data_IF_764802125078
#
_entry.id   IF_764802125078
#
_cell.length_a   1.000
_cell.length_b   1.000
_cell.length_c   1.000
_cell.angle_alpha   90.00
_cell.angle_beta   90.00
_cell.angle_gamma   90.00
#
_symmetry.space_group_name_H-M   'P 1'
#
loop_
_entity.id
_entity.type
_entity.pdbx_description
1 polymer ?
#
# COMPACT_ATOMS: atom_id res chain seq x y z
N UNK A 1 8.10 26.43 -5.77
CA UNK A 1 6.42 26.58 -4.84
C UNK A 1 6.43 25.08 -3.93
N UNK A 2 6.67 24.86 -3.19
CA UNK A 2 6.16 23.56 -2.34
C UNK A 2 4.94 23.23 -2.13
N UNK A 3 4.40 22.37 -3.53
CA UNK A 3 3.52 21.82 -3.62
C UNK A 3 3.11 20.76 -2.49
N UNK A 4 2.30 20.96 -1.19
CA UNK A 4 1.99 20.42 0.01
C UNK A 4 1.48 18.90 -0.84
N UNK A 5 1.87 17.89 -0.92
CA UNK A 5 1.30 16.66 -1.68
C UNK A 5 1.33 15.65 -0.14
N UNK A 6 1.17 16.36 1.03
CA UNK A 6 1.16 15.80 2.33
C UNK A 6 1.80 14.40 2.74
N UNK A 7 1.10 13.26 2.96
CA UNK A 7 1.99 12.10 3.37
C UNK A 7 2.62 11.06 1.88
N UNK A 8 2.40 11.91 0.54
CA UNK A 8 2.90 11.19 -1.11
C UNK A 8 4.06 11.90 -0.97
N UNK A 9 5.26 12.36 -0.38
CA UNK A 9 6.25 13.57 -0.54
C UNK A 9 7.00 12.25 -0.43
N UNK A 10 7.04 11.31 0.22
CA UNK A 10 8.03 10.14 0.14
C UNK A 10 8.41 9.49 -0.71
N UNK A 11 7.09 8.96 -1.42
CA UNK A 11 7.64 8.14 -2.72
C UNK A 11 7.86 9.16 -3.73
N UNK A 12 6.14 9.79 -3.98
CA UNK A 12 6.99 11.02 -4.78
C UNK A 12 8.19 11.48 -5.48
N UNK A 13 9.11 12.07 -4.14
CA UNK A 13 9.91 12.66 -4.68
C UNK A 13 10.98 11.44 -4.74
N UNK A 14 11.35 10.62 -4.06
CA UNK A 14 12.25 8.94 -3.87
C UNK A 14 12.73 8.74 -4.94
N UNK A 15 11.18 8.15 -5.67
CA UNK A 15 10.89 7.36 -6.85
C UNK A 15 11.25 7.78 -8.12
N UNK A 16 11.06 9.22 -7.85
CA UNK A 16 12.01 10.56 -9.22
C UNK A 16 13.49 10.72 -9.64
N UNK A 17 14.14 11.22 -8.02
CA UNK A 17 15.21 11.27 -7.81
C UNK A 17 16.07 9.84 -7.84
N UNK A 18 15.78 8.97 -7.27
CA UNK A 18 16.44 7.53 -7.31
C UNK A 18 15.66 6.29 -8.10
N UNK A 19 15.42 6.59 -9.88
CA UNK A 19 14.77 5.83 -10.48
C UNK A 19 15.55 4.06 -10.58
N UNK A 20 16.97 4.02 -10.16
CA UNK A 20 17.76 3.16 -10.83
C UNK A 20 18.22 2.21 -9.54
N UNK A 21 17.51 2.62 -8.65
CA UNK A 21 17.95 2.24 -7.14
C UNK A 21 16.61 1.81 -6.19
N UNK A 22 16.67 0.54 -5.46
CA UNK A 22 16.05 -0.04 -4.44
C UNK A 22 15.93 1.12 -3.53
N UNK A 23 14.16 1.53 -3.00
CA UNK A 23 13.71 2.67 -2.31
C UNK A 23 13.02 1.85 -1.36
N UNK A 24 13.07 2.66 -0.24
CA UNK A 24 12.37 1.48 0.77
C UNK A 24 11.82 2.99 1.67
N UNK A 25 10.50 3.34 1.80
CA UNK A 25 9.47 3.98 2.42
C UNK A 25 9.05 3.67 3.76
N UNK A 26 9.72 4.68 4.99
CA UNK A 26 9.80 4.80 6.49
C UNK A 26 9.41 5.99 6.61
N UNK A 27 8.00 5.99 7.84
CA UNK A 27 8.04 7.05 8.74
C UNK A 27 9.39 7.01 9.77
N UNK A 28 9.53 8.56 9.91
CA UNK A 28 10.42 9.10 10.97
C UNK A 28 9.92 8.98 12.72
N UNK A 29 8.56 8.85 12.90
CA UNK A 29 8.01 8.42 13.83
C UNK A 29 7.74 6.62 14.82
N UNK A 30 8.15 5.68 13.84
CA UNK A 30 8.56 4.72 14.08
C UNK A 30 9.84 3.96 14.19
N UNK A 31 9.71 2.53 15.49
CA UNK A 31 10.93 2.31 15.69
C UNK A 31 10.74 0.92 15.10
N UNK A 32 11.50 0.71 13.80
CA UNK A 32 12.32 -0.33 13.73
C UNK A 32 13.13 -1.41 13.70
N UNK A 33 12.30 -2.49 13.55
CA UNK A 33 13.56 -4.27 13.53
C UNK A 33 14.63 -3.92 12.95
N UNK A 34 16.07 -4.21 13.67
CA UNK A 34 17.52 -4.60 12.93
C UNK A 34 17.47 -5.12 11.97
N UNK A 35 16.08 -5.82 11.38
CA UNK A 35 15.96 -7.45 10.56
C UNK A 35 15.43 -6.40 9.18
N UNK A 36 14.75 -5.23 9.34
CA UNK A 36 13.85 -5.04 8.41
C UNK A 36 14.13 -5.03 6.90
N UNK A 37 15.40 -4.15 6.53
CA UNK A 37 15.83 -3.76 5.21
C UNK A 37 16.34 -5.50 4.92
N UNK A 38 16.98 -6.28 5.49
CA UNK A 38 16.87 -7.88 5.16
C UNK A 38 15.89 -8.56 5.12
N UNK A 39 14.74 -8.11 5.58
CA UNK A 39 13.47 -8.84 5.48
C UNK A 39 12.86 -8.18 4.16
N UNK A 40 12.92 -7.30 3.84
CA UNK A 40 12.45 -7.29 2.53
C UNK A 40 13.30 -7.44 1.39
N UNK A 41 15.14 -7.12 1.59
CA UNK A 41 15.70 -7.60 0.65
C UNK A 41 15.25 -9.18 0.04
N UNK A 42 15.21 -10.12 1.63
CA UNK A 42 14.83 -10.99 1.17
C UNK A 42 13.93 -11.62 -0.11
N UNK A 43 12.97 -10.58 0.50
CA UNK A 43 11.55 -11.44 -0.04
C UNK A 43 11.57 -10.53 -2.00
N UNK A 44 12.28 -9.40 -1.72
CA UNK A 44 12.10 -9.01 -2.99
C UNK A 44 13.56 -9.99 -4.27
N UNK A 45 14.57 -10.66 -3.45
CA UNK A 45 15.23 -11.72 -3.63
C UNK A 45 14.23 -12.78 -4.35
N UNK A 46 13.40 -13.35 -3.66
CA UNK A 46 12.50 -14.56 -4.02
C UNK A 46 11.72 -13.92 -4.86
N UNK A 47 11.06 -12.63 -4.84
CA UNK A 47 9.90 -12.43 -5.74
C UNK A 47 10.18 -10.83 -6.61
N UNK A 48 11.49 -10.91 -7.50
CA UNK A 48 11.92 -9.88 -8.12
C UNK A 48 11.05 -8.97 -8.65
N UNK A 49 10.14 -8.93 -9.13
CA UNK A 49 8.40 -8.30 -9.73
C UNK A 49 7.60 -8.23 -8.58
N UNK A 50 7.57 -8.23 -7.30
CA UNK A 50 7.01 -8.17 -6.25
C UNK A 50 7.33 -6.06 -5.31
N UNK A 51 6.50 -5.60 -5.41
CA UNK A 51 6.53 -4.68 -4.14
C UNK A 51 6.97 -5.45 -3.22
N UNK A 52 8.24 -5.24 -2.24
CA UNK A 52 7.71 -6.26 -1.02
C UNK A 52 7.36 -5.31 0.40
N UNK A 53 6.83 -5.56 1.29
CA UNK A 53 6.47 -4.86 2.36
C UNK A 53 6.28 -5.53 3.52
N UNK A 54 6.72 -4.46 4.69
CA UNK A 54 6.68 -5.20 6.12
C UNK A 54 5.34 -5.16 6.97
N UNK A 55 4.27 -4.12 6.51
CA UNK A 55 3.25 -3.88 6.92
C UNK A 55 1.70 -4.35 5.70
N UNK A 56 1.21 -5.16 5.90
CA UNK A 56 0.38 -5.28 4.66
C UNK A 56 -1.09 -5.16 5.04
N UNK A 57 -2.04 -5.25 4.44
CA UNK A 57 -3.60 -5.40 5.09
C UNK A 57 -3.74 -6.45 3.80
N UNK A 58 -5.35 -7.22 4.25
CA UNK A 58 -5.45 -8.01 3.47
C UNK A 58 -6.69 -7.85 2.95
N UNK A 59 -6.98 -7.35 1.46
CA UNK A 59 -8.76 -7.34 1.06
C UNK A 59 -9.75 -7.78 0.88
N UNK A 60 -10.38 -7.76 1.41
CA UNK A 60 -11.55 -9.05 1.53
C UNK A 60 -12.96 -8.96 0.34
N UNK A 61 -13.48 -9.63 0.23
CA UNK A 61 -14.32 -10.20 -0.63
C UNK A 61 -16.24 -10.56 -0.29
N UNK A 62 -16.84 -10.21 -0.59
CA UNK A 62 -18.38 -11.45 -0.41
C UNK A 62 -18.17 -12.01 -1.34
N UNK A 63 -19.01 -12.97 -0.84
CA UNK A 63 -19.30 -14.27 -1.81
C UNK A 63 -19.97 -13.71 -3.48
N UNK A 64 -20.76 -12.08 -3.37
CA UNK A 64 -21.42 -12.14 -4.70
C UNK A 64 -19.82 -11.60 -5.58
N UNK A 65 -18.37 -11.43 -4.87
CA UNK A 65 -17.21 -11.45 -5.57
C UNK A 65 -17.39 -9.78 -5.42
N UNK A 66 -18.04 -8.53 -4.97
CA UNK A 66 -17.47 -7.87 -4.78
C UNK A 66 -16.83 -7.09 -3.43
N UNK A 67 -16.02 -6.17 -3.95
CA UNK A 67 -15.10 -5.82 -2.78
C UNK A 67 -15.41 -5.76 -1.55
N UNK A 68 -15.07 -5.81 -0.13
CA UNK A 68 -16.00 -5.60 0.99
C UNK A 68 -15.01 -3.71 1.44
N UNK A 69 -15.69 -3.41 2.64
CA UNK A 69 -15.34 -2.28 2.71
C UNK A 69 -13.80 -2.48 3.50
N UNK A 70 -13.25 -0.87 3.37
CA UNK A 70 -12.26 -0.78 3.70
C UNK A 70 -11.70 -1.24 5.63
N UNK A 71 -12.74 -0.83 6.44
CA UNK A 71 -13.12 -1.80 7.56
C UNK A 71 -12.84 -2.97 7.54
N UNK A 72 -13.79 -3.45 6.69
CA UNK A 72 -13.70 -5.08 6.75
C UNK A 72 -12.43 -6.12 6.21
N UNK A 73 -11.23 -5.73 5.79
CA UNK A 73 -10.36 -5.99 5.45
C UNK A 73 -9.26 -6.66 6.49
N UNK A 74 -8.99 -7.63 6.38
CA UNK A 74 -7.73 -8.10 7.75
C UNK A 74 -6.52 -7.43 7.84
N UNK A 75 -6.28 -6.18 8.35
CA UNK A 75 -5.05 -5.71 8.91
C UNK A 75 -3.86 -6.41 9.91
N UNK A 76 -2.93 -6.28 9.43
CA UNK A 76 -1.58 -6.69 9.33
C UNK A 76 -1.94 -8.28 8.96
N UNK A 77 -2.62 -8.52 7.83
CA UNK A 77 -3.02 -10.06 7.60
C UNK A 77 -1.91 -10.98 7.85
N UNK A 78 -0.11 -11.00 7.68
CA UNK A 78 0.30 -11.54 8.05
C UNK A 78 0.46 -12.24 9.58
N UNK A 79 0.19 -11.14 10.04
CA UNK A 79 0.74 -11.47 11.55
C UNK A 79 -0.15 -12.41 12.27
N UNK A 80 -1.91 -12.54 11.70
CA UNK A 80 -2.88 -13.50 11.82
C UNK A 80 -2.63 -14.40 11.38
N UNK A 81 -2.15 -14.58 10.36
CA UNK A 81 -2.14 -15.85 9.19
C UNK A 81 -0.59 -15.94 8.18
N UNK A 82 0.16 -16.18 9.21
CA UNK A 82 1.62 -16.30 8.49
C UNK A 82 1.63 -17.14 7.36
N UNK A 83 1.25 -18.04 6.77
CA UNK A 83 0.86 -18.44 5.64
C UNK A 83 1.14 -17.65 4.67
N UNK A 84 0.72 -16.41 4.49
CA UNK A 84 0.49 -15.09 3.75
C UNK A 84 1.88 -15.11 3.30
N UNK A 85 3.02 -14.83 4.20
CA UNK A 85 4.43 -14.46 4.25
C UNK A 85 5.13 -15.08 2.89
N UNK A 86 5.49 -14.00 2.15
CA UNK A 86 6.61 -14.80 0.94
C UNK A 86 4.98 -15.21 -0.45
N UNK A 87 3.76 -14.46 -0.30
CA UNK A 87 3.09 -14.81 -1.07
C UNK A 87 2.50 -13.72 -2.01
N UNK A 88 3.04 -13.81 -2.97
CA UNK A 88 3.18 -12.20 -3.49
C UNK A 88 1.56 -12.51 -4.80
N UNK A 89 -0.04 -11.09 -4.09
CA UNK A 89 -0.74 -10.82 -4.78
C UNK A 89 -1.22 -9.81 -5.30
N UNK A 90 -1.80 -9.82 -5.61
CA UNK A 90 -2.85 -8.33 -6.12
C UNK A 90 -4.19 -8.16 -4.66
N UNK A 91 -4.84 -9.01 -3.62
CA UNK A 91 -5.08 -8.79 -2.80
C UNK A 91 -4.52 -8.32 -1.91
N UNK A 92 -2.94 -8.57 -1.46
CA UNK A 92 -2.72 -7.74 -0.68
C UNK A 92 -1.81 -6.29 -0.93
N UNK A 93 -2.54 -5.63 0.35
CA UNK A 93 -2.58 -4.07 0.53
C UNK A 93 -1.23 -3.73 1.47
N UNK A 94 -0.34 -3.27 1.17
CA UNK A 94 1.29 -2.05 1.96
C UNK A 94 0.61 -0.99 2.05
N UNK A 95 1.01 -0.67 3.50
CA UNK A 95 1.05 0.64 3.84
C UNK A 95 1.85 1.81 3.89
N UNK A 96 2.60 1.53 3.47
CA UNK A 96 3.70 2.51 2.99
C UNK A 96 4.63 3.32 3.71
N UNK A 97 4.09 3.08 4.77
CA UNK A 97 5.06 4.32 6.20
C UNK A 97 5.75 3.59 6.77
N UNK A 98 5.52 1.89 6.70
CA UNK A 98 5.88 1.27 8.06
C UNK A 98 6.82 0.37 7.17
N UNK A 99 7.97 0.59 6.64
CA UNK A 99 9.39 -0.49 5.29
C UNK A 99 8.39 -0.76 4.11
N UNK A 100 8.28 -0.17 3.29
CA UNK A 100 8.01 -1.10 1.85
C UNK A 100 8.81 -0.68 0.73
N UNK A 101 9.54 -1.75 0.39
CA UNK A 101 10.51 -1.44 -0.51
C UNK A 101 10.02 -1.41 -2.01
N UNK A 102 10.39 -0.53 -2.63
CA UNK A 102 10.09 -0.70 -4.72
C UNK A 102 11.26 -0.83 -5.37
N UNK A 103 11.27 -1.83 -6.31
CA UNK A 103 12.48 -2.06 -7.00
C UNK A 103 12.56 -0.57 -8.29
N UNK A 104 13.56 -0.12 -8.56
CA UNK A 104 13.96 0.38 -9.86
C UNK A 104 12.78 0.50 -10.80
N UNK A 105 12.36 1.25 -11.39
CA UNK A 105 10.78 1.51 -12.23
C UNK A 105 10.01 0.26 -12.38
N UNK A 106 9.53 0.33 -11.12
CA UNK A 106 8.02 -0.39 -10.73
C UNK A 106 7.01 0.31 -10.88
N UNK A 107 6.88 1.71 -10.49
CA UNK A 107 5.75 2.41 -10.39
C UNK A 107 5.33 3.16 -12.21
N UNK A 108 3.84 3.23 -12.48
CA UNK A 108 4.06 3.72 -13.59
C UNK A 108 3.68 5.18 -13.31
N UNK A 109 3.85 5.93 -14.60
CA UNK A 109 4.31 7.27 -15.02
C UNK A 109 3.42 8.12 -14.26
N UNK A 110 1.91 7.67 -14.04
CA UNK A 110 0.63 8.35 -13.32
C UNK A 110 0.84 8.74 -11.78
N UNK A 111 1.65 7.53 -10.98
CA UNK A 111 1.73 7.08 -9.89
C UNK A 111 2.55 8.84 -9.51
N UNK A 112 3.17 9.72 -10.69
CA UNK A 112 3.60 10.78 -10.09
C UNK A 112 2.46 12.06 -10.18
N UNK A 113 1.54 12.01 -10.54
CA UNK A 113 0.45 12.73 -11.19
C UNK A 113 -0.19 13.38 -10.15
N UNK A 114 0.90 15.08 -9.35
CA UNK A 114 0.44 15.75 -7.97
C UNK A 114 -0.74 16.22 -9.16
N UNK A 115 -1.67 16.59 -9.33
CA UNK A 115 -2.81 17.08 -9.85
C UNK A 115 -3.88 15.85 -9.28
N UNK A 116 -3.98 15.14 -9.49
CA UNK A 116 -4.82 13.86 -9.56
C UNK A 116 -4.78 13.28 -7.99
N UNK A 117 -3.32 13.40 -7.15
CA UNK A 117 -3.77 13.19 -6.09
C UNK A 117 -3.94 14.16 -5.51
N UNK A 118 -3.99 15.30 -5.33
CA UNK A 118 -4.49 16.52 -5.14
C UNK A 118 -6.63 16.33 -4.97
N UNK A 119 -6.68 16.24 -6.28
CA UNK A 119 -8.27 16.17 -6.31
C UNK A 119 -8.82 14.87 -5.64
N UNK A 120 -7.85 13.48 -5.53
CA UNK A 120 -8.77 12.29 -5.14
C UNK A 120 -8.04 11.66 -4.16
N UNK A 121 -7.22 12.65 -3.76
CA UNK A 121 -6.51 11.16 -2.52
C UNK A 121 -5.59 12.14 -1.60
N UNK A 122 -5.53 13.24 -1.36
CA UNK A 122 -4.44 13.78 -1.07
C UNK A 122 -3.87 13.56 0.86
N UNK A 123 -4.82 12.76 1.02
CA UNK A 123 -4.58 12.36 2.85
C UNK A 123 -4.48 10.81 2.87
N UNK A 124 -3.85 9.79 1.60
CA UNK A 124 -4.47 8.32 1.45
C UNK A 124 -3.00 8.09 0.40
N UNK A 125 -1.85 8.55 0.65
CA UNK A 125 -0.83 7.75 -0.28
C UNK A 125 -0.66 6.21 -0.24
N UNK A 126 -1.20 5.45 0.78
CA UNK A 126 -1.52 3.75 0.45
C UNK A 126 -2.26 3.45 -0.65
N UNK A 127 -3.85 4.10 -0.62
CA UNK A 127 -4.87 4.03 -1.35
C UNK A 127 -4.73 4.37 -3.35
N UNK A 128 -3.52 5.15 -3.13
CA UNK A 128 -3.66 5.61 -4.40
C UNK A 128 -2.15 4.75 -5.15
N UNK A 129 -1.46 4.63 -4.33
CA UNK A 129 -0.09 3.59 -4.63
C UNK A 129 -0.44 1.81 -4.70
N UNK A 130 -2.07 1.76 -3.94
CA UNK A 130 -2.22 0.27 -4.38
C UNK A 130 -3.17 0.73 -5.71
N UNK A 131 -3.72 1.57 -6.44
CA UNK A 131 -4.34 2.03 -7.84
C UNK A 131 -3.31 1.30 -8.46
N UNK A 132 -2.38 3.01 -8.32
CA UNK A 132 -1.08 2.71 -9.43
C UNK A 132 -0.21 1.29 -9.43
N UNK A 133 -0.19 0.90 -8.54
CA UNK A 133 0.86 -0.88 -8.46
C UNK A 133 -0.80 -2.00 -9.36
N UNK A 134 -1.70 -1.72 -9.15
CA UNK A 134 -2.69 -2.67 -9.57
C UNK A 134 -3.02 -2.55 -11.08
N UNK A 135 -2.94 -1.26 -11.52
CA UNK A 135 -2.90 -0.88 -13.04
C UNK A 135 -1.70 -1.12 -13.60
N UNK A 136 0.10 -1.42 -12.95
CA UNK A 136 1.18 -1.80 -13.53
C UNK A 136 1.11 -3.03 -13.47
N UNK A 137 0.44 -4.26 -13.10
CA UNK A 137 0.20 -5.35 -12.80
C UNK A 137 1.54 -5.79 -11.93
N UNK A 138 1.69 -5.17 -10.89
CA UNK A 138 2.30 -5.79 -9.94
C UNK A 138 1.86 -6.42 -8.55
N UNK A 139 2.48 -7.67 -8.23
CA UNK A 139 1.79 -8.30 -6.86
C UNK A 139 2.64 -7.19 -5.86
N UNK A 140 2.06 -7.51 -4.52
CA UNK A 140 2.44 -7.00 -3.08
C UNK A 140 2.86 -8.63 -2.81
N UNK A 141 3.88 -8.50 -2.09
CA UNK A 141 4.46 -9.83 -0.84
C UNK A 141 4.98 -9.15 0.78
N UNK A 142 4.25 -9.91 1.20
CA UNK A 142 4.63 -9.87 2.49
C UNK A 142 6.14 -10.01 3.22
N UNK A 143 6.56 -9.27 3.43
CA UNK A 143 8.65 -9.77 3.81
C UNK A 143 8.17 -10.50 5.15
N UNK A 144 7.54 -10.40 6.02
CA UNK A 144 7.26 -10.96 7.68
C UNK A 144 5.56 -11.30 8.25
N UNK A 145 5.87 -11.60 9.34
CA UNK A 145 4.26 -12.09 9.72
C UNK A 145 4.68 -10.81 11.11
N UNK A 146 5.67 -10.52 11.32
CA UNK A 146 6.33 -9.06 12.43
C UNK A 146 5.63 -7.78 11.83
N UNK A 147 4.55 -7.43 11.84
CA UNK A 147 3.56 -6.48 11.18
C UNK A 147 3.34 -5.45 12.59
N UNK A 148 3.36 -5.47 14.15
CA UNK A 148 2.82 -4.20 14.74
C UNK A 148 3.82 -3.69 14.97
N UNK A 149 3.23 -2.31 14.93
CA UNK A 149 4.04 -0.82 15.14
C UNK A 149 4.32 -0.93 16.18
N UNK A 150 5.96 0.39 16.61
CA UNK A 150 6.40 0.10 17.46
C UNK A 150 6.70 1.82 17.21
N UNK A 151 5.61 2.44 17.92
CA UNK A 151 6.01 4.20 18.01
C UNK A 151 6.82 4.84 19.07
N UNK A 152 7.54 5.69 18.12
CA UNK A 152 8.69 6.14 19.19
C UNK A 152 7.82 7.33 20.22
N UNK A 153 8.12 6.45 21.61
CA UNK A 153 7.56 7.52 22.85
C UNK A 153 7.95 9.58 22.52
N UNK A 154 6.66 9.72 22.46
CA UNK A 154 6.37 11.22 22.53
C UNK A 154 6.32 12.21 21.15
N UNK A 155 6.07 10.86 20.61
CA UNK A 155 5.86 11.85 19.07
C UNK A 155 4.76 11.31 18.37
N UNK A 156 4.02 10.53 19.16
CA UNK A 156 2.21 10.77 18.86
C UNK A 156 1.87 11.81 19.51
N UNK A 157 1.57 13.26 19.15
CA UNK A 157 0.45 13.96 19.94
C UNK A 157 -0.78 13.65 19.80
N UNK A 158 -1.58 14.84 20.48
CA UNK A 158 -3.48 14.51 20.52
C UNK A 158 -3.58 14.70 19.06
N UNK A 159 -3.33 14.79 18.19
CA UNK A 159 -3.72 14.63 16.77
C UNK A 159 -3.08 13.69 15.65
N UNK A 160 -2.67 12.32 16.16
CA UNK A 160 -1.81 11.53 15.30
C UNK A 160 -3.26 11.46 14.24
N UNK A 161 -2.40 11.42 12.87
CA UNK A 161 -3.28 11.45 11.40
C UNK A 161 -4.31 9.87 11.48
N UNK A 162 -4.02 9.21 12.31
CA UNK A 162 -4.82 8.31 12.58
C UNK A 162 -6.32 8.81 13.09
N UNK A 163 -5.81 9.21 13.94
CA UNK A 163 -7.75 9.85 14.52
C UNK A 163 -8.70 10.85 13.43
N UNK A 164 -8.19 11.43 12.21
CA UNK A 164 -8.57 12.11 11.30
C UNK A 164 -9.30 11.33 10.36
N UNK A 165 -8.34 9.89 10.12
CA UNK A 165 -8.94 8.89 9.04
C UNK A 165 -10.17 7.81 9.65
N UNK A 166 -10.09 8.03 11.28
CA UNK A 166 -10.79 6.94 11.84
C UNK A 166 -12.40 7.33 12.19
N UNK A 167 -12.88 8.43 11.07
CA UNK A 167 -14.00 8.32 10.72
C UNK A 167 -14.44 7.21 9.79
N UNK A 168 -15.30 5.68 9.50
CA UNK A 168 -15.57 4.71 9.26
C UNK A 168 -16.02 5.07 7.96
N UNK A 169 -15.30 4.49 6.71
CA UNK A 169 -15.97 4.83 5.64
C UNK A 169 -15.40 6.01 4.25
N UNK A 170 -14.05 7.13 5.12
CA UNK A 170 -13.67 7.64 4.90
C UNK A 170 -12.65 6.97 3.32
N UNK A 171 -11.64 5.95 3.52
CA UNK A 171 -11.04 5.29 3.16
C UNK A 171 -11.69 4.60 1.84
N UNK A 172 -13.15 4.39 2.16
CA UNK A 172 -13.92 3.83 0.81
C UNK A 172 -14.33 5.02 0.07
N UNK A 173 -14.72 6.10 0.87
CA UNK A 173 -15.23 7.37 -0.43
C UNK A 173 -13.59 7.73 -1.13
N UNK A 174 -12.70 8.03 -0.76
CA UNK A 174 -11.04 7.79 -1.53
C UNK A 174 -10.83 6.95 -2.75
N UNK A 175 -10.83 5.88 -1.97
CA UNK A 175 -10.97 4.78 -2.98
C UNK A 175 -11.65 5.03 -3.83
N UNK A 176 -13.02 5.12 -3.95
CA UNK A 176 -14.04 4.94 -5.02
C UNK A 176 -13.71 6.72 -5.54
N UNK A 177 -13.52 7.64 -4.93
CA UNK A 177 -13.44 9.04 -6.08
C UNK A 177 -11.92 8.26 -6.99
N UNK A 178 -10.40 8.33 -6.18
CA UNK A 178 -9.54 7.35 -7.41
C UNK A 178 -10.11 6.77 -8.40
N UNK A 179 -10.82 5.59 -8.41
CA UNK A 179 -10.98 4.67 -9.54
C UNK A 179 -12.31 5.61 -10.56
N UNK A 180 -13.16 5.76 -9.75
CA UNK A 180 -14.25 6.61 -10.76
C UNK A 180 -13.15 7.96 -11.57
N UNK A 181 -12.57 9.19 -10.95
CA UNK A 181 -12.06 9.78 -11.58
C UNK A 181 -10.77 9.16 -12.63
N UNK A 182 -9.82 8.39 -12.49
CA UNK A 182 -9.13 7.23 -13.53
C UNK A 182 -9.54 6.33 -14.48
N UNK A 183 -10.83 6.18 -14.21
CA UNK A 183 -11.65 5.49 -15.52
C UNK A 183 -12.46 6.55 -16.13
N UNK A 184 -12.64 7.45 -15.82
CA UNK A 184 -13.28 8.21 -16.89
C UNK A 184 -12.44 8.78 -17.56
N UNK A 185 -11.45 8.99 -17.26
CA UNK A 185 -9.76 9.68 -17.55
C UNK A 185 -8.95 8.67 -18.71
N UNK A 186 -10.11 7.31 -18.52
CA UNK A 186 -9.09 6.34 -19.37
C UNK A 186 -8.07 5.92 -18.66
N UNK A 187 -7.28 6.29 -17.26
CA UNK A 187 -5.89 6.22 -17.35
C UNK A 187 -6.19 4.04 -16.63
N UNK A 188 -7.30 4.10 -15.99
CA UNK A 188 -7.50 2.76 -15.70
C UNK A 188 -8.67 2.69 -16.40
N UNK A 189 -8.36 1.32 -17.45
CA UNK A 189 -8.80 0.75 -18.28
C UNK A 189 -10.10 -0.56 -18.13
N UNK A 190 -9.45 -1.25 -16.63
CA UNK A 190 -9.84 -2.42 -16.05
C UNK A 190 -10.15 -2.46 -14.87
N UNK A 191 -11.26 -3.68 -14.43
CA UNK A 191 -12.10 -3.35 -13.10
C UNK A 191 -10.76 -3.70 -12.12
N UNK A 192 -11.04 -2.72 -11.40
CA UNK A 192 -9.76 -3.12 -10.10
C UNK A 192 -10.29 -4.13 -9.50
N UNK A 193 -11.80 -4.48 -8.79
CA UNK A 193 -11.35 -5.01 -8.09
C UNK A 193 -11.98 -6.49 -8.67
N UNK A 194 -11.65 -6.85 -9.88
CA UNK A 194 -11.43 -8.40 -10.86
C UNK A 194 -9.90 -8.51 -10.54
N UNK A 195 -9.10 -7.25 -10.72
CA UNK A 195 -7.58 -7.67 -10.75
C UNK A 195 -6.82 -7.83 -9.38
N UNK A 196 -7.62 -7.33 -8.24
CA UNK A 196 -7.03 -7.85 -7.34
C UNK A 196 -7.79 -8.86 -6.82
N UNK A 197 -9.37 -9.13 -7.27
CA UNK A 197 -9.01 -10.61 -6.79
C UNK A 197 -8.90 -11.63 -7.09
N UNK A 198 -8.10 -12.24 -5.86
CA UNK A 198 -7.23 -13.95 -5.42
C UNK A 198 -8.04 -14.98 -4.52
N UNK A 199 -9.08 -15.96 -4.88
CA UNK A 199 -9.42 -16.31 -4.48
C UNK A 199 -8.48 -17.81 -3.57
N UNK A 200 -7.42 -17.72 -3.86
CA UNK A 200 -6.24 -18.60 -3.58
C UNK A 200 -5.86 -18.12 -2.43
N UNK A 201 -6.20 -17.23 -2.11
CA UNK A 201 -5.56 -16.73 -0.37
C UNK A 201 -6.51 -17.06 0.44
N UNK A 202 -7.70 -17.44 -0.08
CA UNK A 202 -8.86 -17.72 1.06
C UNK A 202 -8.15 -19.17 1.74
N UNK A 203 -7.51 -20.03 1.13
CA UNK A 203 -7.25 -20.67 1.80
C UNK A 203 -6.50 -20.86 2.76
N UNK A 204 -5.08 -19.78 2.52
CA UNK A 204 -4.55 -19.17 3.55
C UNK A 204 -4.82 -18.63 4.95
N UNK A 205 -5.86 -18.08 5.38
CA UNK A 205 -6.68 -17.61 6.05
C UNK A 205 -7.39 -18.19 7.19
N UNK A 206 -7.46 -19.43 7.18
CA UNK A 206 -8.42 -20.34 7.93
C UNK A 206 -7.17 -21.35 8.82
#
# INVERSE_FOLDING_TARGET
MDEDLKPHKKYFWALQEFPDDYVITTDDDLLYRNTMIGDLLAAHEAHPHAIAAVRTHLIMFNEDGSRTNYEDWIYEAPHYHPALVGVPSMRIFSTNGAGTLYPPHTMPPETFNAEEIKETCLTADDLWLKVMQVKAGIPVVAATDDQLLNYVPGTQGEEALCHQNTESGVNNIVLKSILEELQAKGVLADDFDKRVADPSLDALIH
#
